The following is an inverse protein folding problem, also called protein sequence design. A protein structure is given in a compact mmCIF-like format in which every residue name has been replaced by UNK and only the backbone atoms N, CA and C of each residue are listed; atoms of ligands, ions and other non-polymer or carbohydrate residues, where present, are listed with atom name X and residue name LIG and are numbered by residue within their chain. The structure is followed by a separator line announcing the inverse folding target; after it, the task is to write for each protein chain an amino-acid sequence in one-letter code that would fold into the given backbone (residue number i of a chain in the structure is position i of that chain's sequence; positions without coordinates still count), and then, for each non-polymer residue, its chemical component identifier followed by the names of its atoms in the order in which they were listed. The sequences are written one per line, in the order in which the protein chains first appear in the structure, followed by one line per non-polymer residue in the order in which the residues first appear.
data_IF_688149871680
#
_entry.id   IF_688149871680
#
_cell.length_a   1.000
_cell.length_b   1.000
_cell.length_c   1.000
_cell.angle_alpha   90.00
_cell.angle_beta   90.00
_cell.angle_gamma   90.00
#
_symmetry.space_group_name_H-M   'P 1'
#
loop_
_entity.id
_entity.type
_entity.pdbx_description
1 polymer ?
#
# COMPACT_ATOMS: atom_id res chain seq x y z
N UNK A 1 -36.26 -0.77 30.42
CA UNK A 1 -34.72 -0.50 30.62
C UNK A 1 -34.69 -1.48 31.36
N UNK A 2 -33.78 -2.90 30.46
CA UNK A 2 -33.42 -4.05 31.14
C UNK A 2 -32.54 -3.49 32.46
N UNK A 3 -32.51 -4.10 34.09
CA UNK A 3 -31.87 -4.21 34.80
C UNK A 3 -30.40 -4.15 35.09
N UNK A 4 -29.66 -3.29 35.65
CA UNK A 4 -28.19 -3.64 35.35
C UNK A 4 -27.75 -5.37 36.11
N UNK A 5 -28.31 -5.90 36.77
CA UNK A 5 -28.56 -7.47 36.97
C UNK A 5 -28.67 -7.58 35.65
N UNK A 6 -29.57 -7.48 34.80
CA UNK A 6 -29.40 -8.53 33.84
C UNK A 6 -28.26 -7.95 32.61
N UNK A 7 -28.17 -6.66 32.49
CA UNK A 7 -26.77 -5.87 31.74
C UNK A 7 -25.66 -7.42 31.97
N UNK A 8 -25.58 -7.36 33.39
CA UNK A 8 -23.96 -7.97 33.82
C UNK A 8 -24.39 -9.62 33.80
N UNK A 9 -25.59 -10.17 34.37
CA UNK A 9 -25.71 -11.49 33.66
C UNK A 9 -25.78 -11.78 32.49
N UNK A 10 -25.78 -11.15 31.02
CA UNK A 10 -25.68 -11.10 30.14
C UNK A 10 -24.10 -11.17 29.35
N UNK A 11 -23.55 -9.96 30.45
CA UNK A 11 -21.68 -9.48 29.62
C UNK A 11 -21.22 -10.96 30.91
N UNK A 12 -21.64 -11.43 31.98
CA UNK A 12 -20.93 -12.50 32.98
C UNK A 12 -21.22 -13.90 31.74
N UNK A 13 -22.58 -14.37 31.38
CA UNK A 13 -22.93 -15.34 30.54
C UNK A 13 -22.33 -15.46 29.19
N UNK A 14 -21.95 -13.81 28.11
CA UNK A 14 -20.95 -13.83 27.48
C UNK A 14 -19.70 -14.24 27.75
N UNK A 15 -19.21 -13.82 28.45
CA UNK A 15 -17.95 -13.60 29.03
C UNK A 15 -17.22 -15.08 29.74
N UNK A 16 -18.71 -16.46 30.44
CA UNK A 16 -18.14 -17.09 31.12
C UNK A 16 -19.05 -18.65 30.21
N UNK A 17 -19.64 -18.29 29.19
CA UNK A 17 -20.36 -19.90 28.64
C UNK A 17 -19.65 -21.05 28.24
N UNK A 18 -18.45 -20.41 28.83
CA UNK A 18 -16.93 -21.15 28.69
C UNK A 18 -16.46 -21.69 29.61
N UNK A 19 -16.86 -21.08 30.95
CA UNK A 19 -16.23 -21.64 32.28
C UNK A 19 -16.51 -23.07 32.88
N UNK A 20 -17.89 -22.98 32.32
CA UNK A 20 -19.10 -24.20 32.50
C UNK A 20 -18.08 -25.46 32.29
N UNK A 21 -17.88 -25.61 30.44
CA UNK A 21 -17.67 -26.23 29.74
C UNK A 21 -16.44 -26.91 29.96
N UNK A 22 -15.39 -25.82 29.98
CA UNK A 22 -13.92 -26.09 30.48
C UNK A 22 -13.55 -26.27 31.74
N UNK A 23 -14.38 -26.63 32.76
CA UNK A 23 -14.59 -27.01 34.24
C UNK A 23 -14.93 -28.05 34.28
N UNK A 24 -15.92 -28.87 33.46
CA UNK A 24 -16.69 -30.14 32.93
C UNK A 24 -15.68 -30.66 32.03
N UNK A 25 -15.03 -30.26 31.18
CA UNK A 25 -13.79 -30.43 30.50
C UNK A 25 -12.72 -31.23 30.92
N UNK A 26 -12.39 -30.52 32.05
CA UNK A 26 -11.43 -30.86 33.35
C UNK A 26 -11.60 -31.84 34.20
N UNK A 27 -12.78 -31.63 34.28
CA UNK A 27 -13.38 -32.95 35.52
C UNK A 27 -13.53 -34.35 34.81
N UNK A 28 -13.98 -34.41 33.52
CA UNK A 28 -13.83 -34.98 33.02
C UNK A 28 -12.69 -36.12 32.35
N UNK A 29 -11.75 -34.73 32.23
CA UNK A 29 -10.39 -35.28 31.77
C UNK A 29 -9.34 -35.78 32.87
N UNK A 30 -9.63 -35.67 33.83
CA UNK A 30 -9.36 -35.87 35.44
C UNK A 30 -10.12 -37.41 35.79
N UNK A 31 -11.20 -37.24 35.66
CA UNK A 31 -12.07 -38.45 35.95
C UNK A 31 -11.86 -39.57 35.36
N UNK A 32 -11.40 -39.45 34.05
CA UNK A 32 -11.40 -40.68 32.76
C UNK A 32 -9.74 -40.47 32.70
N UNK A 33 -8.79 -40.60 32.96
CA UNK A 33 -7.82 -40.89 31.85
C UNK A 33 -7.65 -41.94 31.16
N UNK A 34 -7.65 -41.65 30.13
CA UNK A 34 -7.29 -42.61 28.96
C UNK A 34 -6.04 -43.29 28.81
N UNK A 35 -5.28 -44.60 28.89
CA UNK A 35 -4.50 -45.26 28.48
C UNK A 35 -3.51 -45.20 27.44
N UNK A 36 -4.17 -44.69 26.39
CA UNK A 36 -3.53 -44.57 25.75
C UNK A 36 -3.36 -42.59 25.18
N UNK A 37 -2.32 -42.26 25.46
CA UNK A 37 -1.87 -40.91 24.86
C UNK A 37 -2.20 -40.34 23.38
N UNK A 38 -2.81 -41.39 22.27
CA UNK A 38 -2.58 -40.91 21.06
C UNK A 38 -4.17 -40.69 20.90
N UNK A 39 -5.28 -41.98 21.44
CA UNK A 39 -6.17 -42.08 21.63
C UNK A 39 -7.35 -40.57 22.34
N UNK A 40 -6.45 -39.74 23.12
CA UNK A 40 -6.26 -38.85 24.30
C UNK A 40 -6.35 -37.40 23.37
N UNK A 41 -5.41 -37.17 22.82
CA UNK A 41 -5.18 -36.09 21.66
C UNK A 41 -5.93 -36.18 20.82
N UNK A 42 -5.97 -37.61 19.77
CA UNK A 42 -6.92 -37.68 18.45
C UNK A 42 -8.15 -36.70 19.22
N UNK A 43 -8.86 -37.55 20.43
CA UNK A 43 -10.48 -37.08 20.76
C UNK A 43 -10.27 -35.65 21.10
N UNK A 44 -9.76 -35.06 22.26
CA UNK A 44 -8.84 -33.65 22.38
C UNK A 44 -9.14 -33.11 21.20
N UNK A 45 -8.29 -33.21 19.94
CA UNK A 45 -8.32 -32.30 18.94
C UNK A 45 -9.95 -32.48 18.11
N UNK A 46 -11.06 -33.66 18.14
CA UNK A 46 -11.81 -33.81 17.23
C UNK A 46 -12.87 -33.15 18.30
N UNK A 47 -12.73 -33.06 19.81
CA UNK A 47 -13.63 -32.31 20.47
C UNK A 47 -13.65 -30.68 20.58
N UNK A 48 -12.27 -30.39 20.34
CA UNK A 48 -12.06 -28.96 19.96
C UNK A 48 -12.40 -28.05 19.13
N UNK A 49 -12.12 -29.26 17.58
CA UNK A 49 -12.80 -28.87 16.36
C UNK A 49 -14.84 -28.37 16.58
N UNK A 50 -14.76 -29.64 16.96
CA UNK A 50 -16.42 -29.78 16.82
C UNK A 50 -16.97 -27.96 17.95
N UNK A 51 -16.14 -28.25 18.78
CA UNK A 51 -16.53 -26.83 19.47
C UNK A 51 -16.60 -25.48 18.87
N UNK A 52 -14.85 -25.45 18.14
CA UNK A 52 -14.69 -24.46 16.93
C UNK A 52 -15.96 -24.15 16.00
N UNK A 53 -16.56 -25.28 15.10
CA UNK A 53 -17.65 -25.20 14.39
C UNK A 53 -18.88 -24.76 14.80
N UNK A 54 -19.11 -25.05 16.52
CA UNK A 54 -20.72 -25.26 16.96
C UNK A 54 -20.33 -23.59 17.38
N UNK A 55 -19.38 -22.81 17.56
CA UNK A 55 -18.87 -21.60 18.11
C UNK A 55 -19.12 -20.70 17.13
N UNK A 56 -18.41 -20.67 16.35
CA UNK A 56 -18.39 -20.13 14.28
C UNK A 56 -20.22 -20.25 14.13
N UNK A 57 -20.56 -21.47 13.95
CA UNK A 57 -22.13 -21.49 13.51
C UNK A 57 -23.27 -20.56 14.88
N UNK A 58 -22.50 -20.69 15.96
CA UNK A 58 -23.54 -19.91 16.93
C UNK A 58 -23.45 -18.39 17.03
N UNK A 59 -22.51 -18.03 16.72
CA UNK A 59 -21.75 -16.54 16.42
C UNK A 59 -22.26 -16.04 15.08
N UNK A 60 -22.37 -16.77 13.90
CA UNK A 60 -23.15 -16.70 12.64
C UNK A 60 -24.29 -16.43 12.81
N UNK A 61 -25.14 -17.04 13.89
CA UNK A 61 -26.71 -16.72 14.13
C UNK A 61 -26.60 -15.17 15.00
N UNK A 62 -25.75 -15.41 16.20
CA UNK A 62 -26.16 -14.31 17.57
C UNK A 62 -25.61 -13.33 16.22
N UNK A 63 -24.94 -13.26 15.19
CA UNK A 63 -24.26 -11.60 14.87
C UNK A 63 -25.79 -11.24 14.05
N UNK A 64 -25.89 -12.47 13.41
CA UNK A 64 -27.47 -11.69 12.24
C UNK A 64 -28.57 -11.37 12.95
N UNK A 65 -29.20 -12.09 14.43
CA UNK A 65 -30.01 -11.92 14.94
C UNK A 65 -29.84 -10.30 16.08
N UNK A 66 -28.46 -10.10 16.39
CA UNK A 66 -28.25 -8.68 16.35
C UNK A 66 -28.48 -7.45 15.56
N UNK A 67 -28.49 -7.81 14.28
CA UNK A 67 -28.29 -6.71 13.57
C UNK A 67 -29.42 -7.09 12.09
N UNK A 68 -29.19 -5.39 12.24
CA UNK A 68 -30.17 -5.10 11.02
C UNK A 68 -28.88 -4.60 9.82
N UNK A 69 -27.99 -5.41 9.39
CA UNK A 69 -26.76 -4.89 8.87
C UNK A 69 -26.53 -3.88 7.91
N UNK A 70 -27.90 -3.39 7.24
CA UNK A 70 -27.18 -2.14 6.51
C UNK A 70 -28.32 -0.88 6.95
N UNK A 71 -28.48 -0.78 8.13
CA UNK A 71 -29.05 0.32 8.81
C UNK A 71 -27.88 1.63 9.84
N UNK A 72 -27.85 2.38 9.50
CA UNK A 72 -27.10 3.09 9.92
C UNK A 72 -27.33 3.73 11.48
N UNK A 73 -27.98 3.61 12.01
CA UNK A 73 -28.91 4.56 12.59
C UNK A 73 -29.71 2.88 14.08
N UNK A 74 -28.09 1.83 13.78
CA UNK A 74 -28.11 0.80 15.28
C UNK A 74 -27.80 1.20 16.39
N UNK A 75 -28.35 0.99 17.24
CA UNK A 75 -28.14 1.38 19.16
C UNK A 75 -26.60 0.58 18.93
N UNK A 76 -25.43 1.47 19.55
CA UNK A 76 -23.96 1.60 19.78
C UNK A 76 -23.61 -0.05 20.65
N UNK A 77 -25.09 -0.43 21.89
CA UNK A 77 -24.68 -1.49 22.24
C UNK A 77 -24.76 -2.70 21.07
N UNK A 78 -25.76 -2.55 20.52
CA UNK A 78 -25.65 -4.06 19.59
C UNK A 78 -24.51 -4.17 18.56
N UNK A 79 -24.14 -3.30 17.98
CA UNK A 79 -22.73 -3.00 17.03
C UNK A 79 -21.31 -3.59 18.48
N UNK A 80 -21.52 -3.27 19.41
CA UNK A 80 -20.63 -3.38 20.51
C UNK A 80 -20.92 -4.80 20.79
N UNK A 81 -22.20 -5.08 21.29
CA UNK A 81 -21.91 -6.81 21.40
C UNK A 81 -21.84 -7.70 20.34
N UNK A 82 -22.57 -7.01 19.03
CA UNK A 82 -21.62 -8.09 17.71
C UNK A 82 -20.23 -8.19 17.47
N UNK A 83 -18.87 -6.68 18.13
CA UNK A 83 -17.60 -6.95 18.18
C UNK A 83 -17.28 -7.71 18.83
N UNK A 84 -17.73 -7.86 20.47
CA UNK A 84 -17.63 -8.89 21.15
C UNK A 84 -17.46 -10.04 20.84
N UNK A 85 -18.82 -10.42 20.10
CA UNK A 85 -19.08 -12.21 20.10
C UNK A 85 -17.69 -12.06 18.79
N UNK A 86 -17.52 -11.65 18.10
CA UNK A 86 -16.65 -11.85 16.40
C UNK A 86 -15.39 -11.89 17.13
N UNK A 87 -15.23 -11.11 17.86
CA UNK A 87 -13.62 -10.64 18.07
C UNK A 87 -13.25 -12.24 19.18
N UNK A 88 -14.56 -12.29 19.90
CA UNK A 88 -14.23 -13.88 20.96
C UNK A 88 -13.79 -15.07 20.20
N UNK A 89 -14.89 -14.83 18.94
CA UNK A 89 -14.69 -16.32 18.49
C UNK A 89 -13.76 -16.28 17.71
N UNK A 90 -13.02 -15.51 16.75
CA UNK A 90 -11.85 -15.19 15.97
C UNK A 90 -10.62 -15.65 16.70
N UNK A 91 -10.68 -15.00 18.33
CA UNK A 91 -9.37 -15.75 19.06
C UNK A 91 -9.38 -17.11 19.47
N UNK A 92 -10.43 -17.23 20.14
CA UNK A 92 -10.53 -18.45 20.51
C UNK A 92 -10.56 -19.73 18.86
N UNK A 93 -10.85 -19.55 18.17
CA UNK A 93 -10.72 -20.68 16.97
C UNK A 93 -10.75 -20.08 15.41
N UNK A 94 -11.18 -19.33 15.44
CA UNK A 94 -11.03 -18.54 13.88
C UNK A 94 -9.73 -18.45 13.41
N UNK A 95 -8.85 -17.67 14.09
CA UNK A 95 -7.83 -18.01 13.64
C UNK A 95 -6.57 -18.64 13.43
N UNK A 96 -7.22 -20.21 13.62
CA UNK A 96 -7.06 -21.55 13.39
C UNK A 96 -6.93 -22.02 12.16
N UNK A 97 -8.03 -21.15 11.29
CA UNK A 97 -8.32 -21.56 10.26
C UNK A 97 -7.61 -20.44 9.05
N UNK A 98 -6.53 -19.77 9.64
CA UNK A 98 -6.56 -18.19 8.80
C UNK A 98 -5.43 -19.02 7.62
N UNK A 99 -5.17 -18.68 6.34
CA UNK A 99 -4.67 -19.00 5.51
C UNK A 99 -5.07 -20.85 4.54
N UNK A 100 -5.85 -20.74 5.17
CA UNK A 100 -7.33 -21.44 4.45
C UNK A 100 -8.39 -21.38 4.29
N UNK A 101 -9.29 -21.85 3.21
CA UNK A 101 -10.49 -21.39 2.56
C UNK A 101 -11.54 -21.64 3.67
N UNK A 102 -11.47 -22.29 4.41
CA UNK A 102 -11.74 -22.27 5.54
C UNK A 102 -12.46 -21.06 6.59
N UNK A 103 -11.42 -20.33 6.10
CA UNK A 103 -11.44 -18.92 6.99
C UNK A 103 -12.00 -18.05 5.46
N UNK A 104 -12.16 -18.16 4.55
CA UNK A 104 -13.12 -17.22 4.01
C UNK A 104 -14.43 -17.64 4.10
N UNK A 105 -14.70 -19.36 3.96
CA UNK A 105 -16.21 -19.48 4.50
C UNK A 105 -16.92 -18.83 6.12
N UNK A 106 -15.98 -18.95 6.74
CA UNK A 106 -15.82 -18.19 8.50
C UNK A 106 -16.43 -16.95 7.93
N UNK A 107 -15.63 -16.23 7.03
CA UNK A 107 -15.98 -14.68 7.16
C UNK A 107 -17.44 -14.43 6.62
N UNK A 108 -17.72 -15.36 5.17
CA UNK A 108 -18.98 -15.56 4.51
C UNK A 108 -20.23 -15.62 5.35
N UNK A 109 -19.56 -16.89 6.23
CA UNK A 109 -21.10 -16.80 7.49
C UNK A 109 -21.20 -15.80 8.41
N UNK A 110 -20.16 -14.79 8.59
CA UNK A 110 -20.82 -13.69 8.98
C UNK A 110 -20.89 -12.61 8.11
N UNK A 111 -21.31 -12.54 7.40
CA UNK A 111 -21.99 -11.63 6.63
C UNK A 111 -20.66 -10.67 4.95
N UNK A 112 -19.71 -11.45 5.05
CA UNK A 112 -18.50 -10.65 4.46
C UNK A 112 -19.23 -11.00 3.08
N UNK A 113 -18.70 -10.56 1.68
CA UNK A 113 -18.72 -11.05 0.56
C UNK A 113 -17.21 -11.04 0.14
N UNK A 114 -17.05 -12.51 -0.33
CA UNK A 114 -15.39 -13.19 -0.56
C UNK A 114 -15.61 -14.07 -1.69
N UNK A 115 -15.04 -13.74 -2.59
CA UNK A 115 -15.03 -14.22 -4.01
C UNK A 115 -13.90 -15.47 -3.41
N UNK A 116 -13.84 -16.42 -4.59
CA UNK A 116 -13.32 -18.04 -4.85
C UNK A 116 -11.69 -17.21 -5.00
N UNK A 117 -10.93 -18.43 -4.62
CA UNK A 117 -9.25 -18.24 -4.27
C UNK A 117 -8.91 -17.12 -3.20
N UNK A 118 -9.10 -16.69 -2.81
CA UNK A 118 -9.06 -15.97 -1.93
C UNK A 118 -8.03 -16.66 -1.05
N UNK A 119 -6.39 -15.82 -0.58
CA UNK A 119 -5.43 -16.01 0.73
C UNK A 119 -5.84 -15.20 1.52
N UNK A 120 -6.32 -15.40 2.80
CA UNK A 120 -6.56 -14.90 3.94
C UNK A 120 -5.76 -14.79 4.98
N UNK A 121 -4.47 -14.52 4.90
CA UNK A 121 -3.62 -14.51 5.96
C UNK A 121 -4.23 -13.64 7.69
N UNK A 122 -5.32 -13.37 7.84
CA UNK A 122 -5.43 -12.49 8.68
C UNK A 122 -5.42 -13.40 9.61
N UNK A 123 -4.22 -13.33 10.68
CA UNK A 123 -4.32 -13.20 12.17
C UNK A 123 -5.27 -12.53 13.37
N UNK A 124 -5.34 -11.04 12.75
CA UNK A 124 -5.97 -9.94 13.80
C UNK A 124 -7.83 -10.26 13.00
N UNK A 125 -8.08 -10.15 14.39
CA UNK A 125 -9.83 -10.66 14.52
C UNK A 125 -10.68 -9.18 13.21
N UNK A 126 -11.97 -9.68 12.56
CA UNK A 126 -12.25 -8.63 11.83
C UNK A 126 -13.61 -8.43 12.31
N UNK A 127 -14.12 -7.20 13.19
CA UNK A 127 -15.19 -6.77 14.45
C UNK A 127 -16.26 -6.69 12.90
N UNK A 128 -16.57 -6.37 12.03
CA UNK A 128 -17.58 -6.16 11.51
C UNK A 128 -17.09 -6.73 9.82
N UNK A 129 -17.56 -8.13 9.86
CA UNK A 129 -17.27 -8.97 8.24
C UNK A 129 -18.13 -8.41 7.33
N UNK A 130 -19.31 -8.22 7.80
CA UNK A 130 -20.55 -7.84 7.04
C UNK A 130 -20.11 -6.47 6.51
N UNK A 131 -18.74 -5.78 6.58
CA UNK A 131 -19.20 -4.37 6.21
C UNK A 131 -17.85 -4.45 4.95
N UNK A 132 -17.23 -5.81 4.50
CA UNK A 132 -16.17 -5.97 3.79
C UNK A 132 -16.52 -6.90 2.56
N UNK A 133 -16.23 -6.59 1.37
CA UNK A 133 -16.31 -7.09 0.36
C UNK A 133 -14.79 -7.03 -0.34
N UNK A 134 -14.50 -8.39 -1.00
CA UNK A 134 -13.19 -8.75 -1.01
C UNK A 134 -13.39 -9.99 -1.95
N UNK A 135 -12.89 -9.44 -3.72
CA UNK A 135 -12.91 -9.85 -5.33
C UNK A 135 -12.32 -11.36 -4.76
N UNK A 136 -12.20 -12.14 -6.47
CA UNK A 136 -12.08 -13.27 -6.54
C UNK A 136 -9.96 -13.45 -6.16
N UNK A 137 -9.22 -14.07 -6.09
CA UNK A 137 -7.32 -14.15 -6.08
C UNK A 137 -7.43 -13.14 -5.00
N UNK A 138 -7.67 -12.33 -4.15
CA UNK A 138 -7.56 -11.60 -3.20
C UNK A 138 -6.43 -12.10 -2.39
N UNK A 139 -5.77 -11.77 -1.75
CA UNK A 139 -4.66 -11.80 -0.68
C UNK A 139 -4.30 -10.81 0.36
N UNK A 140 -5.22 -11.65 1.41
CA UNK A 140 -4.20 -9.99 2.62
C UNK A 140 -3.45 -11.46 3.25
N UNK A 141 -2.58 -10.42 3.47
CA UNK A 141 -1.09 -10.88 3.97
C UNK A 141 -0.82 -10.70 5.32
N UNK A 142 0.17 -11.46 6.28
CA UNK A 142 0.33 -11.53 7.71
C UNK A 142 0.14 -10.33 8.45
N UNK A 143 -1.17 -10.38 9.51
CA UNK A 143 -1.46 -9.58 10.16
C UNK A 143 -2.14 -7.92 9.07
N UNK A 144 -2.60 -8.01 8.46
CA UNK A 144 -2.95 -7.11 7.57
C UNK A 144 -4.60 -6.66 8.16
N UNK A 145 -4.94 -5.49 8.67
CA UNK A 145 -5.86 -5.54 8.45
C UNK A 145 -7.38 -4.66 8.33
N UNK A 146 -8.62 -5.15 8.35
CA UNK A 146 -9.81 -4.01 7.32
C UNK A 146 -10.31 -3.69 8.62
N UNK A 147 -10.51 -2.26 8.49
CA UNK A 147 -11.33 -1.77 10.00
C UNK A 147 -12.11 -0.70 8.94
N UNK A 148 -13.42 -1.77 9.14
CA UNK A 148 -14.48 -1.19 8.30
C UNK A 148 -14.98 0.15 9.01
N UNK A 149 -14.55 0.04 10.74
CA UNK A 149 -15.21 0.94 11.37
C UNK A 149 -14.06 0.98 12.98
N UNK A 150 -14.45 2.45 13.50
CA UNK A 150 -13.30 2.87 14.53
C UNK A 150 -13.95 4.20 15.43
N UNK A 151 -13.86 4.28 16.61
CA UNK A 151 -13.99 5.36 16.95
C UNK A 151 -12.87 6.73 17.46
N UNK A 152 -13.51 7.55 16.91
CA UNK A 152 -12.56 8.54 16.78
C UNK A 152 -13.37 10.05 17.60
N UNK A 153 -12.68 10.90 17.47
CA UNK A 153 -12.98 11.89 18.69
C UNK A 153 -14.60 12.76 18.43
N UNK A 154 -15.23 12.87 17.04
CA UNK A 154 -16.03 12.62 16.15
C UNK A 154 -17.19 11.48 16.22
N UNK A 155 -16.73 10.84 17.10
CA UNK A 155 -17.23 9.85 17.46
C UNK A 155 -17.34 8.13 16.40
N UNK A 156 -18.08 7.85 16.14
CA UNK A 156 -18.02 6.28 15.76
C UNK A 156 -17.95 6.28 14.37
N UNK A 157 -16.92 6.21 13.60
CA UNK A 157 -16.97 6.28 11.95
C UNK A 157 -16.96 5.22 11.67
N UNK A 158 -17.66 4.49 10.14
CA UNK A 158 -17.97 2.97 9.56
C UNK A 158 -18.24 3.39 8.05
N UNK A 159 -17.92 2.53 7.10
CA UNK A 159 -18.06 2.36 6.19
C UNK A 159 -17.61 1.17 5.53
N UNK A 160 -17.89 1.26 4.15
CA UNK A 160 -17.85 -0.86 3.79
C UNK A 160 -16.50 -0.42 2.67
N UNK A 161 -15.36 -1.53 3.51
CA UNK A 161 -14.24 -1.52 2.24
C UNK A 161 -14.74 -2.46 1.50
N UNK A 162 -13.99 -2.80 0.20
CA UNK A 162 -14.06 -2.85 -0.87
C UNK A 162 -12.23 -3.16 -1.47
N UNK A 163 -12.20 -4.39 -1.59
CA UNK A 163 -10.93 -5.36 -2.06
C UNK A 163 -11.25 -5.85 -3.65
N UNK A 164 -11.12 -5.84 -4.85
CA UNK A 164 -11.52 -6.06 -5.80
C UNK A 164 -10.26 -7.63 -6.07
N UNK A 165 -10.82 -7.96 -7.45
CA UNK A 165 -9.91 -9.02 -7.75
C UNK A 165 -8.68 -9.16 -8.25
N UNK A 166 -8.08 -10.26 -7.56
CA UNK A 166 -6.68 -10.26 -7.80
C UNK A 166 -5.53 -9.14 -6.80
N UNK A 167 -6.23 -8.56 -6.20
CA UNK A 167 -5.66 -7.33 -5.44
C UNK A 167 -4.93 -8.17 -4.04
N UNK A 168 -3.69 -7.10 -3.34
CA UNK A 168 -2.85 -7.29 -2.60
C UNK A 168 -3.05 -6.71 -1.91
N UNK A 169 -3.35 -7.44 -0.28
CA UNK A 169 -3.26 -6.17 1.08
C UNK A 169 -1.78 -6.70 1.57
N UNK A 170 -0.87 -5.95 1.02
CA UNK A 170 0.54 -6.31 1.98
C UNK A 170 0.48 -6.70 3.49
N UNK A 171 1.62 -7.23 4.19
CA UNK A 171 1.46 -7.52 5.14
C UNK A 171 1.55 -6.39 6.51
N UNK A 172 0.47 -6.50 7.93
CA UNK A 172 0.19 -5.54 8.78
C UNK A 172 0.31 -4.39 7.56
N UNK A 173 -0.32 -4.03 6.59
CA UNK A 173 -1.01 -2.98 6.08
C UNK A 173 -2.48 -2.94 6.93
N UNK A 174 -3.08 -1.72 6.45
CA UNK A 174 -4.42 -1.23 7.26
C UNK A 174 -4.94 -0.61 6.05
N UNK A 175 -6.80 -1.08 6.48
CA UNK A 175 -7.28 -0.59 5.26
C UNK A 175 -8.70 -0.17 6.02
N UNK A 176 -9.01 1.48 5.52
CA UNK A 176 -9.47 2.32 6.48
C UNK A 176 -11.24 2.44 5.76
N UNK A 177 -11.89 2.48 6.67
CA UNK A 177 -13.13 2.46 6.09
C UNK A 177 -13.61 3.68 5.13
N UNK A 178 -14.56 2.87 3.82
CA UNK A 178 -14.78 3.68 2.93
C UNK A 178 -13.89 3.77 1.56
N UNK A 179 -12.76 3.03 1.66
CA UNK A 179 -11.69 2.64 0.70
C UNK A 179 -11.88 1.76 -0.23
N UNK A 180 -11.63 2.09 -1.20
CA UNK A 180 -11.60 0.71 -2.86
C UNK A 180 -10.85 0.70 -3.07
N UNK A 181 -9.88 -0.52 -2.89
CA UNK A 181 -8.81 -1.21 -3.30
C UNK A 181 -9.01 -2.00 -5.16
N UNK A 182 -8.78 -1.28 -6.23
CA UNK A 182 -9.54 -1.69 -7.73
C UNK A 182 -8.95 -3.02 -7.80
N UNK A 183 -9.11 -3.38 -8.83
CA UNK A 183 -8.67 -5.07 -9.60
C UNK A 183 -7.04 -4.50 -9.99
N UNK A 184 -6.33 -5.93 -9.46
CA UNK A 184 -4.57 -5.96 -10.06
C UNK A 184 -3.72 -4.84 -9.25
N UNK A 185 -4.39 -4.47 -7.80
CA UNK A 185 -4.12 -3.82 -6.46
C UNK A 185 -2.97 -3.94 -6.08
N UNK A 186 -1.35 -3.71 -5.62
CA UNK A 186 -0.62 -4.50 -4.54
C UNK A 186 -0.61 -2.99 -3.85
N UNK A 187 -1.19 -3.09 -2.45
CA UNK A 187 -1.15 -2.00 -1.25
C UNK A 187 0.05 -3.00 -0.60
N UNK A 188 1.58 -2.46 -0.60
CA UNK A 188 2.96 -2.45 -0.05
C UNK A 188 2.41 -2.71 1.38
N UNK A 189 3.28 -3.62 1.94
CA UNK A 189 3.27 -4.14 3.60
C UNK A 189 3.48 -2.78 4.48
N UNK A 190 3.24 -3.10 5.68
CA UNK A 190 3.22 -1.52 6.63
C UNK A 190 2.10 -0.31 5.81
N UNK A 191 1.90 -0.55 5.00
CA UNK A 191 1.16 0.92 4.36
C UNK A 191 -0.38 1.20 4.23
N UNK A 192 -1.11 1.91 3.98
CA UNK A 192 -2.28 2.24 4.71
C UNK A 192 -3.07 2.71 3.21
N UNK A 193 -4.05 2.20 3.01
CA UNK A 193 -5.36 2.95 2.31
C UNK A 193 -6.19 3.61 3.29
N UNK A 194 -6.30 5.11 2.73
CA UNK A 194 -7.17 5.88 3.52
C UNK A 194 -8.05 5.99 3.59
N UNK A 195 -8.82 6.43 4.66
CA UNK A 195 -10.44 6.72 4.56
C UNK A 195 -11.03 7.51 3.70
N UNK A 196 -11.92 6.92 2.55
CA UNK A 196 -12.70 7.19 1.30
C UNK A 196 -11.60 7.52 0.56
N UNK A 197 -10.61 6.28 0.29
CA UNK A 197 -9.59 6.56 -0.91
C UNK A 197 -10.18 5.61 -1.77
N UNK A 198 -9.69 5.82 -3.26
CA UNK A 198 -9.50 4.79 -4.01
C UNK A 198 -7.51 4.20 -4.89
N UNK A 199 -7.56 3.11 -4.68
CA UNK A 199 -6.58 2.87 -5.06
C UNK A 199 -6.46 2.02 -6.27
N UNK A 200 -5.95 3.00 -7.16
CA UNK A 200 -6.54 2.73 -9.06
C UNK A 200 -5.65 1.36 -9.53
N UNK A 201 -6.58 0.65 -10.39
CA UNK A 201 -6.15 -0.67 -11.13
C UNK A 201 -4.82 -0.35 -11.85
N UNK A 202 -4.48 -1.54 -11.29
CA UNK A 202 -2.93 -1.92 -11.34
C UNK A 202 -1.91 -1.30 -10.73
N UNK A 203 -2.05 -0.28 -9.62
CA UNK A 203 -1.13 0.39 -8.96
C UNK A 203 -0.58 -0.50 -7.85
N UNK A 204 0.60 -0.38 -7.75
CA UNK A 204 1.31 -0.57 -7.02
C UNK A 204 1.52 0.78 -5.54
N UNK A 205 1.05 0.77 -4.80
CA UNK A 205 1.12 1.60 -3.62
C UNK A 205 1.78 1.84 -2.21
N UNK A 206 3.12 2.49 -1.69
CA UNK A 206 3.39 2.53 -0.77
C UNK A 206 3.63 3.70 0.36
N UNK A 207 3.57 3.35 1.77
CA UNK A 207 3.27 4.93 2.71
C UNK A 207 1.80 4.82 3.48
N UNK A 208 2.23 5.42 4.74
CA UNK A 208 1.45 4.97 5.74
C UNK A 208 0.13 6.69 5.99
N UNK A 209 0.30 7.55 5.18
CA UNK A 209 0.16 9.04 5.69
C UNK A 209 -0.86 9.05 4.31
N UNK A 210 0.11 8.88 3.12
CA UNK A 210 -0.57 9.29 1.78
C UNK A 210 0.44 8.30 0.42
N UNK A 211 -0.45 6.94 0.62
CA UNK A 211 0.19 6.05 0.19
C UNK A 211 0.57 6.64 -1.70
N UNK A 212 1.73 6.11 -1.89
CA UNK A 212 2.44 6.82 -3.21
C UNK A 212 1.72 5.62 -3.80
N UNK A 213 1.44 5.97 -5.46
CA UNK A 213 1.79 4.75 -6.96
C UNK A 213 3.28 4.74 -7.27
N UNK A 214 3.96 4.05 -6.67
CA UNK A 214 5.52 3.86 -7.27
C UNK A 214 5.56 2.89 -8.45
N UNK A 215 4.76 2.20 -9.28
CA UNK A 215 4.61 1.32 -10.12
C UNK A 215 2.93 1.51 -10.79
N UNK A 216 3.04 1.37 -11.66
CA UNK A 216 1.16 0.97 -12.46
C UNK A 216 1.48 -0.04 -13.34
N UNK A 217 0.71 -1.22 -12.64
CA UNK A 217 1.38 -2.35 -14.03
C UNK A 217 0.41 -2.79 -15.58
N UNK A 218 -0.59 -1.71 -15.34
CA UNK A 218 -1.52 -1.53 -16.97
C UNK A 218 -0.40 -0.98 -17.59
N UNK A 219 0.35 0.26 -16.97
CA UNK A 219 1.35 0.78 -18.46
C UNK A 219 2.53 -0.24 -18.86
N UNK A 220 2.62 -0.30 -19.83
CA UNK A 220 3.84 -1.21 -20.48
C UNK A 220 5.17 0.18 -19.53
N UNK A 221 6.18 -0.65 -19.46
CA UNK A 221 7.19 -0.04 -18.81
C UNK A 221 7.77 1.19 -20.41
N UNK A 222 8.17 2.20 -20.28
CA UNK A 222 9.00 2.47 -21.25
C UNK A 222 10.07 1.55 -21.97
N UNK A 223 9.59 1.45 -23.14
CA UNK A 223 10.16 0.48 -24.36
C UNK A 223 11.54 1.15 -24.16
N UNK A 224 12.11 2.10 -24.04
CA UNK A 224 13.61 2.42 -23.76
C UNK A 224 13.93 1.57 -22.22
N UNK A 225 13.19 1.79 -21.29
CA UNK A 225 13.43 1.16 -20.23
C UNK A 225 13.78 -0.59 -20.05
N UNK A 226 12.93 -1.22 -20.68
CA UNK A 226 12.94 -2.72 -20.86
C UNK A 226 14.12 -2.69 -21.66
N UNK A 227 14.24 -2.18 -23.43
CA UNK A 227 15.64 -2.66 -23.87
C UNK A 227 16.79 -2.10 -23.41
N UNK A 228 16.93 -1.37 -22.17
CA UNK A 228 17.99 -0.64 -21.55
C UNK A 228 18.79 -2.01 -21.34
N UNK A 229 20.15 -2.21 -21.57
CA UNK A 229 21.43 -2.98 -21.40
C UNK A 229 21.45 -3.44 -20.29
N UNK A 230 21.32 -4.48 -19.49
CA UNK A 230 21.72 -4.86 -18.48
C UNK A 230 22.54 -4.20 -17.02
N UNK A 231 23.50 -3.79 -17.91
CA UNK A 231 24.91 -3.50 -17.20
C UNK A 231 24.74 -2.04 -16.76
N UNK A 232 23.77 -1.34 -17.55
CA UNK A 232 23.12 -0.15 -17.55
C UNK A 232 22.45 0.61 -16.49
N UNK A 233 21.38 -1.03 -17.10
CA UNK A 233 19.87 -0.94 -15.93
C UNK A 233 20.94 -0.84 -14.57
N UNK A 234 21.54 -2.16 -13.64
CA UNK A 234 22.36 -2.02 -12.88
C UNK A 234 22.88 -0.54 -12.30
N UNK A 235 23.54 0.37 -12.87
CA UNK A 235 24.56 1.13 -12.44
C UNK A 235 22.88 2.14 -12.49
N UNK A 236 21.99 2.64 -13.48
CA UNK A 236 21.28 3.72 -13.30
C UNK A 236 20.03 3.05 -11.80
N UNK A 237 20.18 1.32 -11.53
CA UNK A 237 19.23 1.10 -10.20
C UNK A 237 20.05 1.32 -8.98
N UNK A 238 21.20 1.53 -9.09
CA UNK A 238 22.46 1.77 -7.82
C UNK A 238 22.18 2.89 -7.25
N UNK A 239 22.29 3.68 -8.81
CA UNK A 239 22.34 5.39 -8.74
C UNK A 239 21.04 5.85 -7.63
N UNK A 240 19.89 5.24 -8.56
CA UNK A 240 18.49 5.71 -8.00
C UNK A 240 18.36 5.16 -6.58
N UNK A 241 18.68 4.04 -6.14
CA UNK A 241 18.58 3.56 -4.41
C UNK A 241 19.72 4.99 -3.73
N UNK A 242 20.79 5.33 -4.04
CA UNK A 242 21.68 6.05 -3.51
C UNK A 242 21.10 7.57 -3.16
N UNK A 243 20.40 7.75 -4.72
CA UNK A 243 19.82 9.29 -4.26
C UNK A 243 18.32 9.23 -3.77
N UNK A 244 17.61 8.39 -3.37
CA UNK A 244 16.77 7.88 -2.93
C UNK A 244 16.78 7.92 -1.28
N UNK A 245 17.89 7.30 -0.64
CA UNK A 245 18.03 7.26 0.43
C UNK A 245 19.03 8.74 0.99
N UNK A 246 19.36 9.13 -0.07
CA UNK A 246 19.98 10.27 0.26
C UNK A 246 19.37 11.80 0.46
N UNK A 247 18.35 11.53 -0.23
CA UNK A 247 17.07 12.71 -0.48
C UNK A 247 16.34 12.42 0.85
N UNK A 248 15.94 11.14 1.34
CA UNK A 248 15.04 10.71 2.61
C UNK A 248 15.98 11.40 3.84
N UNK A 249 17.70 11.36 3.92
CA UNK A 249 17.98 11.62 5.02
C UNK A 249 18.42 12.96 4.92
N UNK A 250 18.61 13.37 4.00
CA UNK A 250 18.78 15.18 3.71
C UNK A 250 17.42 16.08 3.75
N UNK A 251 15.87 15.25 3.46
CA UNK A 251 14.84 15.52 3.74
C UNK A 251 14.42 16.63 3.05
N UNK A 252 14.95 16.91 1.85
CA UNK A 252 15.05 18.00 0.77
C UNK A 252 15.63 17.15 -0.43
N UNK A 253 15.51 18.43 -1.80
CA UNK A 253 15.72 17.59 -2.92
C UNK A 253 17.69 17.86 -2.68
N UNK A 254 18.40 16.62 -3.22
CA UNK A 254 19.89 16.17 -2.94
C UNK A 254 20.26 17.15 -4.02
N UNK A 255 19.80 17.40 -5.67
CA UNK A 255 20.49 17.76 -6.26
C UNK A 255 19.71 19.11 -6.53
N UNK A 256 20.07 19.99 -7.34
CA UNK A 256 19.97 21.89 -7.90
C UNK A 256 19.04 21.84 -6.40
N UNK A 257 19.31 22.56 -5.35
CA UNK A 257 18.87 22.78 -4.98
C UNK A 257 18.57 24.27 -4.90
N UNK A 258 19.75 24.96 -5.08
CA UNK A 258 20.13 26.30 -5.71
C UNK A 258 20.18 26.18 -7.11
N UNK A 259 18.93 27.27 -7.73
CA UNK A 259 19.30 27.75 -9.09
C UNK A 259 18.40 28.70 -9.62
N UNK A 260 18.82 28.94 -10.55
CA UNK A 260 19.11 30.74 -11.12
C UNK A 260 17.96 30.34 -12.26
N UNK A 261 16.48 31.16 -12.34
CA UNK A 261 15.47 30.92 -13.70
C UNK A 261 15.57 32.03 -14.56
N UNK A 262 14.94 31.98 -15.87
CA UNK A 262 14.73 33.27 -16.31
C UNK A 262 13.38 32.60 -17.07
N UNK A 263 12.91 34.18 -17.57
CA UNK A 263 11.49 34.04 -18.22
C UNK A 263 11.84 34.80 -19.88
N UNK A 264 11.26 34.32 -20.79
CA UNK A 264 11.59 34.92 -22.37
C UNK A 264 11.12 34.35 -23.30
N UNK A 265 11.28 34.22 -24.61
CA UNK A 265 10.48 33.73 -25.92
C UNK A 265 11.49 33.29 -26.58
N UNK A 266 10.49 31.92 -27.47
CA UNK A 266 11.71 30.98 -28.08
C UNK A 266 10.85 31.80 -29.25
N UNK A 267 12.02 31.91 -30.31
CA UNK A 267 11.60 32.46 -31.60
C UNK A 267 11.73 31.50 -32.74
N UNK A 268 11.51 30.92 -33.31
CA UNK A 268 11.73 30.15 -34.56
C UNK A 268 11.80 31.34 -35.67
N UNK A 269 12.95 30.77 -36.54
CA UNK A 269 13.22 31.57 -37.77
C UNK A 269 12.10 31.24 -38.87
N UNK A 270 11.89 32.19 -39.67
CA UNK A 270 10.75 32.60 -40.44
C UNK A 270 10.25 31.52 -41.64
N UNK A 271 11.93 30.65 -42.13
CA UNK A 271 12.21 29.88 -42.77
C UNK A 271 13.69 28.84 -42.90
N UNK A 272 13.57 27.69 -42.46
CA UNK A 272 15.07 26.92 -42.22
C UNK A 272 14.61 25.90 -43.33
N UNK A 273 15.53 26.15 -44.41
CA UNK A 273 15.85 25.09 -45.35
C UNK A 273 15.97 23.60 -45.03
N UNK A 274 14.95 22.57 -45.64
CA UNK A 274 15.50 21.46 -45.24
C UNK A 274 14.74 20.68 -43.39
N UNK A 275 14.58 21.42 -43.26
CA UNK A 275 13.44 21.34 -41.55
C UNK A 275 11.89 21.60 -42.26
N UNK A 276 10.98 19.98 -42.33
CA UNK A 276 10.09 20.04 -42.64
C UNK A 276 8.99 20.74 -41.97
N UNK A 277 7.85 21.14 -42.14
CA UNK A 277 6.88 21.79 -41.83
C UNK A 277 6.09 20.76 -40.18
N UNK A 278 6.52 21.55 -39.06
CA UNK A 278 5.86 20.41 -37.83
C UNK A 278 4.81 21.71 -36.82
N UNK A 279 3.60 20.66 -36.54
CA UNK A 279 2.96 20.83 -35.95
C UNK A 279 3.04 22.06 -34.43
N UNK A 280 3.87 22.42 -33.98
CA UNK A 280 5.20 22.62 -33.01
C UNK A 280 5.97 23.77 -32.93
N UNK A 281 6.87 23.47 -34.45
CA UNK A 281 7.93 24.41 -34.86
C UNK A 281 7.95 24.72 -36.21
N UNK A 282 6.83 25.37 -36.32
CA UNK A 282 6.50 26.09 -37.22
C UNK A 282 7.66 27.21 -37.12
N UNK A 283 7.54 27.77 -38.80
CA UNK A 283 8.07 29.35 -39.44
C UNK A 283 7.30 29.71 -38.42
N UNK A 284 7.96 31.12 -37.80
CA UNK A 284 7.92 32.32 -37.19
C UNK A 284 7.23 32.47 -35.95
N UNK A 285 7.42 31.04 -35.64
CA UNK A 285 6.57 30.91 -34.45
C UNK A 285 7.05 31.60 -33.03
N UNK A 286 6.08 31.75 -32.19
CA UNK A 286 6.76 32.53 -30.52
C UNK A 286 5.97 31.78 -29.59
N UNK A 287 7.09 31.47 -28.60
CA UNK A 287 6.58 30.63 -27.22
C UNK A 287 7.07 31.14 -26.12
N UNK A 288 6.31 31.44 -25.51
CA UNK A 288 6.47 31.95 -23.89
C UNK A 288 7.64 30.48 -22.96
N UNK A 289 8.26 31.28 -22.75
CA UNK A 289 9.22 29.72 -21.98
C UNK A 289 9.92 30.06 -20.96
N UNK A 290 10.14 29.84 -19.85
CA UNK A 290 11.05 29.52 -18.42
C UNK A 290 12.06 28.52 -18.33
N UNK A 291 13.35 29.03 -18.34
CA UNK A 291 14.66 28.45 -18.20
C UNK A 291 14.92 27.78 -16.84
N UNK A 292 15.46 27.38 -16.65
CA UNK A 292 16.04 27.05 -15.04
C UNK A 292 17.96 26.59 -15.63
N UNK A 293 18.13 27.32 -14.98
CA UNK A 293 20.04 26.77 -15.28
C UNK A 293 20.20 25.30 -14.23
N UNK A 294 20.95 24.75 -14.35
CA UNK A 294 21.09 23.56 -13.87
C UNK A 294 23.24 23.50 -13.16
N UNK A 295 23.82 23.93 -12.45
CA UNK A 295 24.94 23.57 -12.17
C UNK A 295 24.89 22.64 -11.10
N UNK A 296 26.55 21.96 -11.56
CA UNK A 296 26.92 20.94 -10.68
C UNK A 296 27.35 21.53 -9.21
N UNK A 297 26.89 21.05 -8.02
CA UNK A 297 27.91 21.28 -6.77
C UNK A 297 28.90 20.41 -6.22
N UNK A 298 28.74 19.32 -7.26
CA UNK A 298 29.16 17.97 -6.50
C UNK A 298 30.88 17.48 -6.28
N UNK A 299 31.31 18.94 -7.19
CA UNK A 299 33.22 18.84 -6.87
C UNK A 299 33.54 20.11 -6.74
N UNK A 300 34.68 20.07 -5.49
CA UNK A 300 35.54 21.37 -5.36
C UNK A 300 36.74 21.62 -6.21
N UNK A 301 36.72 21.75 -7.44
CA UNK A 301 37.76 21.12 -8.80
C UNK A 301 36.79 22.05 -9.77
N UNK A 302 38.28 22.58 -10.67
CA UNK A 302 37.94 23.49 -11.67
C UNK A 302 36.92 22.85 -12.60
N UNK A 303 37.05 21.63 -12.83
CA UNK A 303 36.22 21.11 -13.84
C UNK A 303 34.75 21.13 -13.20
N UNK A 304 33.97 21.41 -12.33
CA UNK A 304 32.68 22.07 -11.87
C UNK A 304 32.01 22.97 -12.81
N UNK A 305 32.69 24.11 -13.61
CA UNK A 305 32.64 24.93 -14.20
C UNK A 305 31.64 24.62 -15.46
N UNK A 306 32.18 23.80 -16.38
CA UNK A 306 32.31 22.62 -17.06
C UNK A 306 30.49 21.88 -17.11
N UNK A 307 30.72 21.45 -16.37
CA UNK A 307 29.28 20.96 -15.53
C UNK A 307 27.72 22.01 -15.69
N UNK A 308 27.44 22.42 -16.29
CA UNK A 308 26.54 23.03 -17.01
C UNK A 308 25.07 22.76 -17.60
N UNK A 309 24.10 22.80 -17.26
CA UNK A 309 22.73 21.87 -17.71
C UNK A 309 21.86 23.35 -17.71
N UNK A 310 21.05 23.21 -18.44
CA UNK A 310 19.46 24.20 -18.29
C UNK A 310 18.15 23.14 -18.70
N UNK A 311 17.02 23.60 -18.25
CA UNK A 311 15.90 22.82 -18.43
C UNK A 311 15.20 24.09 -18.80
N UNK A 312 14.46 23.91 -20.16
CA UNK A 312 13.56 24.81 -20.74
C UNK A 312 12.43 24.63 -21.21
N UNK A 313 10.90 24.70 -20.56
CA UNK A 313 10.24 24.81 -20.41
C UNK A 313 9.23 25.63 -21.44
N UNK A 314 9.02 25.39 -22.54
CA UNK A 314 8.16 25.76 -23.81
C UNK A 314 6.65 25.98 -23.25
N UNK A 315 6.43 27.25 -23.10
CA UNK A 315 4.43 27.01 -22.68
C UNK A 315 3.75 27.44 -23.95
N UNK A 316 2.52 27.38 -24.06
CA UNK A 316 1.21 27.82 -24.91
C UNK A 316 1.17 29.08 -25.10
N UNK A 317 0.98 29.70 -25.93
CA UNK A 317 0.52 31.21 -26.04
C UNK A 317 -1.56 30.73 -25.63
N UNK A 318 -1.54 32.12 -24.75
CA UNK A 318 -2.76 31.72 -23.57
C UNK A 318 -2.82 31.58 -22.67
N UNK A 319 -2.79 30.20 -23.03
CA UNK A 319 -2.90 29.51 -21.62
C UNK A 319 -1.62 29.14 -20.64
N UNK A 320 -0.87 29.27 -20.99
CA UNK A 320 0.43 29.25 -19.80
C UNK A 320 0.67 28.08 -19.69
N UNK A 321 -0.19 27.36 -20.72
CA UNK A 321 0.02 25.61 -20.20
C UNK A 321 1.36 25.25 -20.57
N UNK A 322 1.91 24.20 -20.44
CA UNK A 322 3.69 23.36 -20.86
C UNK A 322 3.14 22.91 -22.00
N UNK A 323 3.76 22.80 -23.29
CA UNK A 323 3.57 22.62 -24.70
C UNK A 323 5.04 21.51 -24.73
N UNK A 324 6.40 22.07 -24.22
CA UNK A 324 7.27 20.64 -23.99
C UNK A 324 7.98 21.05 -23.12
N UNK A 325 8.75 20.08 -22.31
CA UNK A 325 10.14 20.65 -21.62
C UNK A 325 11.23 19.64 -22.21
N UNK A 326 12.78 20.52 -22.46
CA UNK A 326 13.53 20.20 -23.44
C UNK A 326 14.75 20.61 -21.84
N UNK A 327 15.59 19.27 -21.77
CA UNK A 327 16.87 18.95 -20.87
C UNK A 327 18.13 19.47 -22.11
N UNK A 328 18.85 20.16 -21.79
CA UNK A 328 19.78 21.11 -22.44
C UNK A 328 21.33 20.89 -21.35
N UNK A 329 22.11 20.05 -22.81
CA UNK A 329 23.47 20.52 -21.93
C UNK A 329 24.08 21.96 -22.62
N UNK A 330 24.43 22.32 -21.45
CA UNK A 330 24.82 23.94 -21.89
C UNK A 330 26.50 24.38 -21.96
N UNK A 331 26.89 23.21 -20.97
CA UNK A 331 28.49 23.14 -21.18
C UNK A 331 29.35 22.93 -22.18
N UNK A 332 30.54 23.12 -22.67
CA UNK A 332 31.43 22.51 -23.15
C UNK A 332 31.81 21.47 -23.05
N UNK A 333 31.79 20.43 -22.19
CA UNK A 333 32.35 18.81 -21.81
C UNK A 333 30.95 18.46 -20.94
N UNK A 334 30.51 17.48 -20.77
CA UNK A 334 29.97 17.24 -19.42
C UNK A 334 30.76 15.88 -19.01
N UNK A 335 31.33 16.52 -17.94
CA UNK A 335 32.38 16.02 -17.24
C UNK A 335 32.78 14.75 -17.46
N UNK A 336 31.90 13.54 -17.30
CA UNK A 336 31.77 12.10 -16.93
C UNK A 336 31.12 11.57 -18.68
N UNK A 337 32.25 11.06 -19.03
CA UNK A 337 32.44 10.22 -20.19
C UNK A 337 31.15 9.01 -20.50
N UNK A 338 31.12 8.02 -19.22
CA UNK A 338 29.69 7.65 -19.39
C UNK A 338 28.88 7.43 -18.09
N UNK A 339 27.97 6.59 -18.18
CA UNK A 339 27.40 6.71 -16.77
C UNK A 339 27.75 6.10 -15.44
N UNK A 340 28.74 5.27 -16.14
CA UNK A 340 29.39 4.48 -14.52
C UNK A 340 30.57 5.68 -14.19
N UNK A 341 31.01 6.76 -15.05
CA UNK A 341 31.97 7.37 -14.37
C UNK A 341 31.05 8.81 -13.59
N UNK A 342 29.64 9.13 -14.52
CA UNK A 342 28.95 9.80 -13.26
C UNK A 342 28.80 9.62 -12.10
N UNK A 343 28.44 8.08 -11.88
CA UNK A 343 28.25 7.06 -10.87
C UNK A 343 29.29 6.93 -9.60
N UNK A 344 30.45 6.72 -10.15
CA UNK A 344 32.16 6.80 -9.83
C UNK A 344 31.88 8.11 -9.07
N UNK A 345 31.53 9.41 -9.96
CA UNK A 345 32.07 10.54 -9.54
C UNK A 345 31.67 11.41 -8.40
N UNK A 346 30.04 10.61 -8.39
CA UNK A 346 29.12 11.39 -7.57
C UNK A 346 29.01 10.19 -6.46
N UNK A 347 29.41 9.25 -6.27
CA UNK A 347 29.62 8.43 -5.03
C UNK A 347 30.51 8.36 -4.30
N UNK A 348 31.90 7.94 -5.06
CA UNK A 348 32.94 8.14 -4.40
C UNK A 348 33.45 9.08 -3.94
N UNK A 349 34.43 9.26 -2.64
CA UNK A 349 35.18 10.67 -2.50
C UNK A 349 37.08 10.66 -3.43
N UNK A 350 37.19 11.79 -2.91
CA UNK A 350 38.51 12.31 -3.55
C UNK A 350 39.39 11.16 -4.01
N UNK A 351 40.05 10.28 -3.16
CA UNK A 351 40.90 9.64 -3.81
C UNK A 351 40.58 8.48 -4.54
N UNK A 352 39.77 7.78 -4.60
CA UNK A 352 38.78 6.85 -5.57
C UNK A 352 38.35 7.09 -6.68
N UNK A 353 38.46 8.44 -6.69
CA UNK A 353 38.29 9.85 -7.96
C UNK A 353 39.55 9.80 -8.27
N UNK A 354 40.52 10.58 -7.61
CA UNK A 354 42.12 10.13 -8.61
C UNK A 354 42.37 9.02 -9.25
N UNK A 355 42.34 7.96 -8.51
CA UNK A 355 42.68 6.80 -9.24
C UNK A 355 42.13 6.31 -10.33
N UNK A 356 40.61 6.43 -10.64
CA UNK A 356 39.88 6.56 -11.76
C UNK A 356 40.86 7.35 -12.78
N UNK A 357 40.84 8.68 -12.21
CA UNK A 357 41.35 8.90 -13.71
C UNK A 357 43.04 8.70 -14.00
N UNK A 358 43.40 8.04 -13.67
CA UNK A 358 44.99 7.62 -13.63
C UNK A 358 44.67 6.13 -14.58
N UNK A 359 43.91 5.75 -15.09
CA UNK A 359 43.62 5.01 -16.22
C UNK A 359 42.88 5.47 -17.20
#
# INVERSE_FOLDING_TARGET
LPSLQHLTFICISGSLHWIPFTLVSYATIFTSLPADPAFFAIALAISYFAHGLILCLFTSILTRLLGDQENQTQSHLKIWLSHRISIACHLRFAKLLSGTEAFCIYLRLLGAKVGEHCSIRAINPVAEPWMISLGAGVHLGDFSRLIPGFYSAAGYVRNKISVEDNSVIGSQSLVLPGSTVEKDVILGALSIAPMNSVLQRGGVYIGSQNPTMIKNTMHALDERIEEMDAKYKKIVGNLAANLAATTLKVRTRYFHRIGVSGKGYLKLYDDIKGLPDHSMFGPGRKYPLIIRHSNSLSADDDARIDARGASVRILSEGSGSPLLDLTLKTGKAFYARTISDFATWLVCGLPAREEHVKR
#
